data_IF_820966118541
#
_entry.id   IF_820966118541
#
_cell.length_a   1.000
_cell.length_b   1.000
_cell.length_c   1.000
_cell.angle_alpha   90.00
_cell.angle_beta   90.00
_cell.angle_gamma   90.00
#
_symmetry.space_group_name_H-M   'P 1'
#
loop_
_entity.id
_entity.type
_entity.pdbx_description
1 polymer ?
#
# COMPACT_ATOMS: atom_id res chain seq x y z
N UNK A 1 7.67 8.45 7.28
CA UNK A 1 8.10 8.61 5.68
C UNK A 1 6.16 8.86 5.41
N UNK A 2 6.19 9.38 4.17
CA UNK A 2 4.86 10.13 3.56
C UNK A 2 4.37 8.71 2.92
N UNK A 3 2.84 8.30 2.75
CA UNK A 3 2.70 7.01 2.55
C UNK A 3 3.00 7.07 1.09
N UNK A 4 3.02 8.36 0.26
CA UNK A 4 2.86 8.24 -1.46
C UNK A 4 4.40 7.37 -1.90
N UNK A 5 5.15 7.85 -1.20
CA UNK A 5 6.52 7.65 -0.78
C UNK A 5 6.51 5.99 -0.33
N UNK A 6 5.91 5.56 0.92
CA UNK A 6 6.00 4.13 0.37
C UNK A 6 5.85 3.50 0.32
N UNK A 7 4.42 3.44 -0.87
CA UNK A 7 3.61 2.32 -1.23
C UNK A 7 4.60 2.28 -2.65
N UNK A 8 4.95 3.78 -3.24
CA UNK A 8 5.93 3.62 -4.52
C UNK A 8 7.26 2.59 -4.01
N UNK A 9 8.39 3.24 -2.92
CA UNK A 9 8.77 2.32 -2.67
C UNK A 9 9.07 1.04 -2.36
N UNK A 10 7.92 0.39 -1.89
CA UNK A 10 7.51 -1.17 -1.83
C UNK A 10 7.05 -1.81 -3.30
N UNK A 11 6.97 -0.97 -4.54
CA UNK A 11 6.46 -1.31 -5.67
C UNK A 11 4.99 -1.30 -6.00
N UNK A 12 4.46 -0.85 -4.85
CA UNK A 12 3.03 -1.04 -5.32
C UNK A 12 2.31 -0.09 -7.11
N UNK A 13 3.35 1.11 -7.29
CA UNK A 13 2.96 1.68 -8.24
C UNK A 13 4.46 2.04 -9.11
N UNK A 14 4.42 2.57 -10.39
CA UNK A 14 5.06 2.46 -11.01
C UNK A 14 5.96 3.82 -10.85
N UNK A 15 5.59 4.77 -10.63
CA UNK A 15 6.00 5.84 -10.23
C UNK A 15 5.63 6.68 -8.83
N UNK A 16 6.31 7.50 -8.14
CA UNK A 16 5.77 8.27 -7.07
C UNK A 16 4.45 9.08 -7.39
N UNK A 17 4.31 9.97 -8.92
CA UNK A 17 3.52 10.45 -8.94
C UNK A 17 2.24 9.22 -9.34
N UNK A 18 2.00 8.26 -9.71
CA UNK A 18 0.74 7.85 -9.75
C UNK A 18 0.50 7.26 -8.08
N UNK A 19 1.14 6.74 -7.28
CA UNK A 19 1.02 6.36 -5.54
C UNK A 19 0.44 7.95 -5.15
N UNK A 20 0.86 9.50 -5.64
CA UNK A 20 0.28 10.43 -5.06
C UNK A 20 -1.04 10.45 -5.47
N UNK A 21 -1.13 10.43 -6.70
CA UNK A 21 -2.63 10.36 -7.53
C UNK A 21 -3.47 9.19 -6.83
N UNK A 22 -2.82 7.96 -6.56
CA UNK A 22 -4.01 7.32 -5.88
C UNK A 22 -4.92 7.46 -4.61
N UNK A 23 -3.62 8.02 -3.47
CA UNK A 23 -4.00 8.82 -2.46
C UNK A 23 -5.70 9.80 -3.08
N UNK A 24 -4.68 10.89 -3.55
CA UNK A 24 -5.92 11.77 -4.21
C UNK A 24 -6.96 11.24 -4.09
N UNK A 25 -7.19 10.33 -5.43
CA UNK A 25 -8.37 9.56 -5.84
C UNK A 25 -8.84 8.68 -4.64
N UNK A 26 -8.95 8.92 -3.72
CA UNK A 26 -9.49 7.77 -2.48
C UNK A 26 -9.06 6.32 -2.73
N UNK A 27 -8.38 5.60 -3.71
CA UNK A 27 -7.88 4.41 -3.83
C UNK A 27 -6.89 4.17 -2.44
N UNK A 28 -6.25 4.91 -1.50
CA UNK A 28 -5.05 4.20 -0.43
C UNK A 28 -5.59 4.60 1.18
N UNK A 29 -6.23 3.48 2.11
CA UNK A 29 -6.33 3.93 2.70
C UNK A 29 -5.58 3.59 3.97
N UNK A 30 -5.79 3.93 5.02
CA UNK A 30 -4.67 3.36 6.06
C UNK A 30 -5.51 3.06 7.51
N UNK A 31 -5.62 1.54 8.37
CA UNK A 31 -6.65 0.75 9.23
C UNK A 31 -8.08 1.45 8.64
N UNK A 32 -8.79 1.21 7.40
CA UNK A 32 -10.22 1.58 7.01
C UNK A 32 -9.84 3.05 6.61
N UNK A 33 -9.10 3.64 6.34
CA UNK A 33 -9.58 5.35 6.11
C UNK A 33 -8.94 5.64 5.63
N UNK A 34 -9.32 6.75 4.43
CA UNK A 34 -8.88 7.14 3.01
C UNK A 34 -7.54 8.08 4.20
N UNK A 35 -6.56 8.43 3.66
CA UNK A 35 -5.87 9.13 3.63
C UNK A 35 -5.04 10.13 2.48
N UNK A 36 -4.73 10.98 2.60
CA UNK A 36 -3.74 11.88 2.35
C UNK A 36 -2.33 11.68 1.46
N UNK A 37 -2.01 11.79 0.82
CA UNK A 37 -0.60 11.27 -0.17
C UNK A 37 0.72 12.08 1.16
N UNK A 38 0.23 12.72 2.07
CA UNK A 38 1.13 13.09 3.10
C UNK A 38 1.01 12.34 4.35
N UNK A 39 0.34 11.41 4.27
CA UNK A 39 0.03 11.26 5.81
C UNK A 39 1.51 10.08 6.12
N UNK A 40 1.61 9.93 7.45
CA UNK A 40 2.78 10.29 7.93
C UNK A 40 2.56 8.28 8.09
N UNK A 41 3.07 7.31 7.52
CA UNK A 41 3.03 5.61 7.68
C UNK A 41 3.20 5.31 8.65
N UNK A 42 2.97 4.66 10.14
CA UNK A 42 3.87 4.18 11.07
C UNK A 42 3.49 2.95 10.81
N UNK A 43 4.47 1.79 11.89
CA UNK A 43 4.61 0.70 12.11
C UNK A 43 3.70 0.19 12.58
N UNK A 44 3.31 -0.67 11.27
CA UNK A 44 2.13 -1.69 11.85
C UNK A 44 0.61 -1.25 11.46
N UNK A 45 1.10 -0.46 10.14
CA UNK A 45 -0.04 0.19 9.98
C UNK A 45 -0.80 -0.96 8.86
N UNK A 46 -2.11 -0.86 8.67
CA UNK A 46 -2.68 -1.57 7.44
C UNK A 46 -2.78 -0.98 6.27
N UNK A 47 -2.32 -1.10 5.32
CA UNK A 47 -2.58 -0.16 3.89
C UNK A 47 -3.17 -1.15 3.22
N UNK A 48 -4.16 -0.39 2.36
CA UNK A 48 -5.26 -0.83 1.53
C UNK A 48 -5.06 0.06 0.25
N UNK A 49 -4.22 -0.50 -1.23
CA UNK A 49 -4.38 -0.12 -2.08
C UNK A 49 -5.30 -0.20 -3.07
N UNK A 50 -6.05 0.02 -3.68
CA UNK A 50 -6.85 -0.13 -4.79
C UNK A 50 -6.36 -0.10 -6.34
N UNK A 51 -6.36 -0.80 -7.06
CA UNK A 51 -5.74 -0.84 -8.32
C UNK A 51 -5.83 -1.84 -9.05
N UNK A 52 -6.48 -1.35 -10.14
CA UNK A 52 -7.18 -2.18 -11.18
C UNK A 52 -8.16 -3.19 -10.69
N UNK A 53 -9.27 -2.71 -10.46
CA UNK A 53 -10.50 -3.42 -9.78
C UNK A 53 -9.70 -4.43 -8.04
N UNK A 54 -8.76 -4.46 -8.50
CA UNK A 54 -8.02 -5.50 -6.85
C UNK A 54 -8.02 -4.08 -5.86
N UNK A 55 -7.79 -5.35 -4.66
CA UNK A 55 -7.73 -4.57 -3.45
C UNK A 55 -6.32 -5.11 -2.84
N UNK A 56 -5.23 -4.44 -2.49
CA UNK A 56 -4.32 -5.36 -1.67
C UNK A 56 -3.70 -4.90 -0.93
N UNK A 57 -4.24 -4.84 0.43
CA UNK A 57 -3.77 -5.34 1.98
C UNK A 57 -2.22 -5.64 2.24
N UNK A 58 -1.64 -4.78 3.30
CA UNK A 58 -0.49 -5.04 3.47
C UNK A 58 -0.22 -4.34 4.72
N UNK A 59 1.01 -5.39 5.84
CA UNK A 59 1.39 -4.62 7.00
C UNK A 59 2.84 -3.66 6.67
N UNK A 60 2.61 -3.02 6.81
CA UNK A 60 4.05 -1.89 7.56
C UNK A 60 4.73 -2.68 8.46
N UNK A 61 5.77 -2.98 7.85
CA UNK A 61 7.42 -3.52 8.68
C UNK A 61 8.30 -3.15 8.80
N UNK A 62 8.55 -2.18 8.28
CA UNK A 62 10.08 -1.19 8.31
C UNK A 62 9.70 -0.11 7.24
N UNK A 63 10.57 0.93 7.49
CA UNK A 63 10.52 2.10 6.33
C UNK A 63 12.05 1.92 5.18
N UNK A 64 12.00 1.82 4.31
CA UNK A 64 12.85 1.58 3.07
C UNK A 64 13.58 3.23 3.16
N UNK A 65 14.37 2.94 2.42
CA UNK A 65 15.40 4.46 2.47
C UNK A 65 15.18 4.96 1.15
N UNK A 66 14.93 4.14 -0.02
CA UNK A 66 14.57 4.25 -1.16
C UNK A 66 13.72 3.32 -1.98
N UNK A 67 13.46 3.23 -2.89
CA UNK A 67 12.93 1.91 -3.48
C UNK A 67 13.43 0.67 -3.78
N UNK A 68 12.90 0.00 -3.18
CA UNK A 68 13.55 -1.34 -2.84
C UNK A 68 13.41 -2.27 -4.24
N UNK A 69 14.17 -3.02 -4.14
CA UNK A 69 14.09 -4.28 -5.62
C UNK A 69 12.50 -5.30 -5.21
N UNK A 70 12.71 -5.87 -5.90
CA UNK A 70 11.77 -6.97 -5.94
C UNK A 70 11.52 -7.85 -4.67
N UNK A 71 12.35 -8.41 -4.38
CA UNK A 71 13.36 -9.59 -4.01
C UNK A 71 13.34 -8.90 -2.50
N UNK A 72 13.44 -7.65 -2.16
CA UNK A 72 13.16 -7.29 -0.87
C UNK A 72 12.11 -6.74 -0.31
N UNK A 73 10.90 -6.29 -0.76
CA UNK A 73 9.85 -5.84 -0.64
C UNK A 73 9.13 -6.17 0.56
N UNK A 74 9.46 -7.59 0.78
CA UNK A 74 8.84 -8.20 1.73
C UNK A 74 9.75 -7.85 3.15
N UNK A 75 10.82 -7.46 3.37
CA UNK A 75 11.38 -6.65 4.33
C UNK A 75 10.67 -5.90 5.21
N UNK A 76 10.02 -4.94 4.47
CA UNK A 76 9.50 -3.28 4.64
C UNK A 76 8.06 -3.97 4.91
N UNK A 77 7.13 -4.97 4.46
CA UNK A 77 6.00 -5.12 4.00
C UNK A 77 5.35 -6.39 4.32
N UNK A 78 4.40 -7.28 4.66
CA UNK A 78 3.86 -8.42 4.99
C UNK A 78 2.61 -8.31 4.57
N UNK A 79 2.16 -9.35 2.85
CA UNK A 79 0.94 -9.51 2.37
C UNK A 79 -0.44 -10.17 3.32
N UNK A 80 -1.43 -8.93 3.49
CA UNK A 80 -2.43 -9.70 4.18
C UNK A 80 -3.34 -10.17 3.21
N UNK A 81 -3.61 -11.71 3.74
CA UNK A 81 -4.43 -12.17 2.44
C UNK A 81 -5.60 -11.37 2.53
N UNK A 82 -6.11 -11.56 1.55
CA UNK A 82 -7.68 -10.87 1.19
C UNK A 82 -8.31 -11.86 0.26
N UNK A 83 -9.81 -11.89 1.13
CA UNK A 83 -10.89 -12.94 0.30
C UNK A 83 -11.34 -12.30 -0.92
N UNK A 84 -11.49 -12.82 -2.27
CA UNK A 84 -11.65 -12.54 -3.10
C UNK A 84 -13.27 -12.35 -3.51
N UNK A 85 -14.02 -11.52 -3.86
CA UNK A 85 -15.40 -11.50 -3.46
C UNK A 85 -16.00 -12.43 -4.05
N UNK A 86 -15.80 -13.65 -4.89
CA UNK A 86 -16.55 -14.66 -4.93
C UNK A 86 -16.15 -15.62 -4.60
N UNK A 87 -15.26 -15.73 -3.63
CA UNK A 87 -14.95 -16.85 -2.57
C UNK A 87 -16.10 -17.20 -2.07
N UNK A 88 -16.75 -16.25 -1.36
CA UNK A 88 -17.46 -17.63 -0.86
C UNK A 88 -18.84 -18.42 -1.18
N UNK A 89 -19.05 -17.94 -2.27
CA UNK A 89 -19.75 -18.77 -2.83
C UNK A 89 -19.66 -19.66 -2.81
N UNK A 90 -19.87 -20.36 -2.43
CA UNK A 90 -19.35 -21.56 -2.53
C UNK A 90 -20.02 -21.59 -1.96
#
# INVERSE_FOLDING_TARGET
>A
MRIDFYIWSVRYFGSRNKATKACKNGNVSVNEKKVKPSYEVLISDEISVKKNDNTYKFIVLNFPKSRVGNKLVDIYRIKKEVDPKNRNHN
#
